data_IF_134120425105
#
_entry.id   IF_134120425105
#
_cell.length_a   1.000
_cell.length_b   1.000
_cell.length_c   1.000
_cell.angle_alpha   90.00
_cell.angle_beta   90.00
_cell.angle_gamma   90.00
#
_symmetry.space_group_name_H-M   'P 1'
#
loop_
_entity.id
_entity.type
_entity.pdbx_description
1 polymer ?
#
# COMPACT_ATOMS: atom_id res chain seq x y z
N UNK A 1 10.04 24.74 77.41
CA UNK A 1 9.32 22.97 77.07
C UNK A 1 9.45 22.50 76.06
N UNK A 2 9.88 21.12 75.86
CA UNK A 2 10.50 20.45 74.54
C UNK A 2 8.95 19.49 74.69
N UNK A 3 8.06 19.49 73.78
CA UNK A 3 7.71 17.94 73.43
C UNK A 3 8.07 18.21 71.89
N UNK A 4 8.45 16.74 71.11
CA UNK A 4 8.44 16.00 70.04
C UNK A 4 7.37 14.90 70.40
N UNK A 5 6.64 15.08 69.39
CA UNK A 5 5.73 13.89 69.10
C UNK A 5 5.65 13.45 67.12
N UNK A 6 6.54 12.63 66.92
CA UNK A 6 6.40 11.70 65.16
C UNK A 6 4.69 11.57 65.08
N UNK A 7 4.53 11.74 63.72
CA UNK A 7 3.59 10.33 63.42
C UNK A 7 3.89 10.53 62.01
N UNK A 8 4.22 9.99 60.88
CA UNK A 8 4.06 8.95 60.11
C UNK A 8 3.26 9.67 58.98
N UNK A 9 3.95 9.65 57.23
CA UNK A 9 3.94 8.97 56.35
C UNK A 9 2.20 9.08 55.21
N UNK A 10 2.36 9.88 54.45
CA UNK A 10 1.98 9.61 53.40
C UNK A 10 2.50 9.79 51.88
N UNK A 11 2.95 8.96 51.25
CA UNK A 11 3.71 8.75 50.35
C UNK A 11 2.59 8.94 49.08
N UNK A 12 2.92 9.65 48.29
CA UNK A 12 2.28 10.13 47.35
C UNK A 12 2.99 10.62 45.94
N UNK A 13 3.50 9.44 45.04
CA UNK A 13 4.30 8.88 44.07
C UNK A 13 3.41 9.77 43.10
N UNK A 14 3.74 10.76 42.16
CA UNK A 14 3.07 11.10 41.09
C UNK A 14 4.19 10.75 39.96
N UNK A 15 3.31 9.15 39.48
CA UNK A 15 4.00 9.16 38.34
C UNK A 15 3.72 9.79 37.34
N UNK A 16 4.83 10.45 36.97
CA UNK A 16 4.63 11.12 35.54
C UNK A 16 5.15 9.65 34.56
N UNK A 17 3.56 9.65 34.57
CA UNK A 17 3.23 8.67 32.86
C UNK A 17 4.06 9.84 31.75
N UNK A 18 4.76 9.30 31.25
CA UNK A 18 5.22 9.93 30.05
C UNK A 18 4.26 9.15 28.82
N UNK A 19 3.82 10.76 28.67
CA UNK A 19 2.85 10.32 27.34
C UNK A 19 3.73 10.15 26.64
N UNK A 20 3.46 8.82 25.88
CA UNK A 20 3.87 8.21 24.70
C UNK A 20 3.00 9.09 23.34
N UNK A 21 3.70 10.22 23.10
CA UNK A 21 3.15 10.43 21.99
C UNK A 21 3.59 10.23 20.52
N UNK A 22 2.39 9.19 20.46
CA UNK A 22 2.47 8.46 19.11
C UNK A 22 1.76 9.73 18.40
N UNK A 23 3.09 10.16 17.98
CA UNK A 23 2.72 10.51 16.42
C UNK A 23 2.05 10.31 15.18
N UNK A 24 0.85 9.83 15.48
CA UNK A 24 0.59 9.34 14.18
C UNK A 24 0.72 9.63 13.22
N UNK A 25 1.45 8.92 12.33
CA UNK A 25 1.67 9.21 10.87
C UNK A 25 0.36 9.51 10.45
N UNK A 26 0.73 10.54 9.50
CA UNK A 26 -0.68 11.03 9.05
C UNK A 26 -0.92 10.62 7.92
N UNK A 27 -2.29 10.02 7.97
CA UNK A 27 -2.73 8.80 7.16
C UNK A 27 -3.23 9.15 6.31
N UNK A 28 -2.48 9.26 4.78
CA UNK A 28 -3.21 10.27 3.62
C UNK A 28 -2.90 9.18 2.48
N UNK A 29 -3.80 9.77 1.24
CA UNK A 29 -4.36 9.38 0.20
C UNK A 29 -3.83 10.56 -0.77
N UNK A 30 -3.05 9.80 -1.79
CA UNK A 30 -2.52 10.48 -2.88
C UNK A 30 -3.49 10.66 -4.28
N UNK A 31 -4.20 12.14 -4.28
CA UNK A 31 -4.87 11.88 -5.73
C UNK A 31 -4.64 12.16 -6.77
N UNK A 32 -5.07 11.04 -7.98
CA UNK A 32 -4.18 10.92 -9.24
C UNK A 32 -5.84 11.36 -10.21
N UNK A 33 -5.47 11.14 -11.62
CA UNK A 33 -5.95 11.34 -12.58
C UNK A 33 -7.27 10.92 -12.51
N UNK A 34 -7.90 9.47 -12.10
CA UNK A 34 -8.95 9.03 -12.02
C UNK A 34 -9.12 8.06 -10.84
N UNK A 35 -8.50 8.61 -9.60
CA UNK A 35 -9.06 8.59 -8.56
C UNK A 35 -7.65 8.72 -7.25
N UNK A 36 -7.84 7.95 -5.92
CA UNK A 36 -7.08 8.23 -5.20
C UNK A 36 -5.63 6.74 -4.46
N UNK A 37 -4.31 7.35 -4.84
CA UNK A 37 -4.19 5.85 -4.27
C UNK A 37 -3.53 6.16 -2.80
N UNK A 38 -4.60 4.73 -2.04
CA UNK A 38 -4.73 4.45 -0.80
C UNK A 38 -3.78 3.44 0.57
N UNK A 39 -2.80 2.74 -0.88
CA UNK A 39 -2.15 2.38 0.03
C UNK A 39 -1.62 1.75 -0.87
N UNK A 40 0.25 1.32 -0.46
CA UNK A 40 0.82 0.66 -1.19
C UNK A 40 2.06 -0.15 -0.29
N UNK A 41 2.04 -0.94 -0.17
CA UNK A 41 3.10 -2.01 0.11
C UNK A 41 3.72 -2.94 -0.16
N UNK A 42 4.86 -3.72 0.22
CA UNK A 42 5.94 -4.44 -0.51
C UNK A 42 6.25 -5.91 0.55
N UNK A 43 6.24 -6.78 0.21
CA UNK A 43 6.24 -8.07 0.91
C UNK A 43 7.09 -9.24 0.01
N UNK A 44 7.73 -9.96 0.77
CA UNK A 44 8.28 -10.73 0.32
C UNK A 44 7.47 -12.69 0.91
N UNK A 45 6.34 -12.02 1.34
CA UNK A 45 5.63 -13.15 1.55
C UNK A 45 5.13 -14.34 0.16
N UNK A 46 4.96 -15.45 -0.31
CA UNK A 46 4.62 -15.52 -1.56
C UNK A 46 3.12 -15.57 -1.76
N UNK A 47 2.81 -14.85 -3.22
CA UNK A 47 1.30 -14.73 -3.21
C UNK A 47 1.40 -15.80 -4.45
N UNK A 48 -0.12 -16.21 -4.90
CA UNK A 48 -0.64 -17.01 -5.61
C UNK A 48 -0.93 -16.33 -6.74
N UNK A 49 -0.03 -16.42 -8.06
CA UNK A 49 -0.75 -15.71 -9.04
C UNK A 49 -0.42 -16.58 -10.35
N UNK A 50 -1.56 -16.70 -10.93
CA UNK A 50 -1.89 -17.47 -12.31
C UNK A 50 -1.12 -17.06 -13.29
N UNK A 51 -0.84 -17.86 -14.62
CA UNK A 51 -1.01 -17.43 -15.67
C UNK A 51 0.27 -16.64 -15.76
N UNK A 52 1.73 -16.66 -14.88
CA UNK A 52 2.18 -15.95 -15.18
C UNK A 52 3.57 -16.34 -16.31
N UNK A 53 3.39 -17.39 -16.62
CA UNK A 53 3.80 -18.18 -17.99
C UNK A 53 3.25 -17.20 -19.30
N UNK A 54 2.44 -16.19 -19.07
CA UNK A 54 1.67 -16.05 -20.09
C UNK A 54 2.15 -14.48 -20.31
N UNK A 55 2.31 -13.89 -19.26
CA UNK A 55 2.72 -12.24 -19.00
C UNK A 55 4.15 -11.86 -19.69
N UNK A 56 4.04 -10.84 -20.57
CA UNK A 56 4.90 -10.77 -21.78
C UNK A 56 6.34 -10.23 -21.13
N UNK A 57 6.33 -9.99 -19.63
CA UNK A 57 7.28 -8.96 -18.81
C UNK A 57 8.29 -9.74 -17.90
N UNK A 58 9.56 -9.82 -17.71
CA UNK A 58 10.01 -10.57 -16.76
C UNK A 58 9.50 -10.66 -15.42
N UNK A 59 8.84 -11.70 -14.96
CA UNK A 59 8.77 -11.73 -13.43
C UNK A 59 9.00 -12.62 -12.86
N UNK A 60 9.83 -13.60 -13.09
CA UNK A 60 10.66 -14.79 -12.78
C UNK A 60 12.24 -14.73 -12.40
N UNK A 61 11.93 -13.59 -10.96
CA UNK A 61 13.05 -13.52 -10.13
C UNK A 61 13.66 -14.39 -9.19
N UNK A 62 14.79 -14.77 -9.31
CA UNK A 62 15.77 -15.37 -7.97
C UNK A 62 15.15 -14.63 -6.75
N UNK A 63 14.67 -13.79 -6.56
CA UNK A 63 14.25 -13.27 -4.86
C UNK A 63 13.12 -12.23 -5.41
N UNK A 64 12.17 -12.77 -5.13
CA UNK A 64 10.72 -12.00 -6.00
C UNK A 64 10.16 -11.45 -4.53
N UNK A 65 10.07 -9.90 -5.17
CA UNK A 65 9.24 -8.85 -4.17
C UNK A 65 7.55 -8.81 -4.54
N UNK A 66 6.53 -8.47 -4.28
CA UNK A 66 5.57 -8.26 -4.45
C UNK A 66 4.90 -7.06 -4.07
N UNK A 67 4.56 -6.53 -4.75
CA UNK A 67 4.02 -4.76 -4.41
C UNK A 67 2.86 -4.69 -4.99
N UNK A 68 1.61 -4.56 -4.00
CA UNK A 68 0.29 -3.85 -3.77
C UNK A 68 -0.02 -2.26 -4.46
N UNK A 69 -0.23 -1.88 -4.65
CA UNK A 69 -0.94 -0.42 -4.63
C UNK A 69 -2.77 -0.46 -4.93
N UNK A 70 -3.35 -0.40 -3.64
CA UNK A 70 -4.48 0.13 -3.39
C UNK A 70 -5.14 1.62 -4.62
N UNK A 71 -6.02 1.33 -5.37
CA UNK A 71 -6.22 2.69 -5.94
C UNK A 71 -8.13 2.89 -5.46
N UNK A 72 -8.19 4.38 -4.76
CA UNK A 72 -9.93 3.95 -4.88
C UNK A 72 -9.90 4.94 -5.93
N UNK A 73 -10.53 4.47 -7.08
CA UNK A 73 -10.79 5.30 -8.34
C UNK A 73 -12.59 5.59 -8.38
N UNK A 74 -12.44 6.76 -8.91
CA UNK A 74 -13.13 7.95 -9.22
C UNK A 74 -14.56 6.87 -9.74
N UNK A 75 -16.00 7.36 -9.79
CA UNK A 75 -17.07 6.44 -10.16
C UNK A 75 -17.01 6.14 -11.91
N UNK A 76 -17.02 5.40 -12.64
CA UNK A 76 -17.08 5.53 -13.92
C UNK A 76 -15.93 5.58 -14.92
N UNK A 77 -14.75 5.16 -14.01
CA UNK A 77 -13.67 5.54 -14.30
C UNK A 77 -13.40 4.12 -14.77
N UNK A 78 -12.35 3.19 -15.74
CA UNK A 78 -11.75 1.98 -16.03
C UNK A 78 -10.48 2.18 -15.22
N UNK A 79 -9.78 0.64 -15.24
CA UNK A 79 -8.83 0.67 -15.17
C UNK A 79 -8.23 -0.77 -16.22
N UNK A 80 -6.66 -0.62 -16.59
CA UNK A 80 -5.99 -1.91 -17.53
C UNK A 80 -5.01 -1.56 -16.59
N UNK A 81 -4.22 -2.85 -16.48
CA UNK A 81 -2.88 -3.24 -16.23
C UNK A 81 -1.24 -2.41 -16.95
N UNK A 82 -2.05 -2.30 -18.41
CA UNK A 82 -1.00 -1.56 -19.13
C UNK A 82 -0.60 -0.37 -19.18
N UNK A 83 -1.95 0.69 -18.19
CA UNK A 83 -1.68 1.73 -18.27
C UNK A 83 -0.95 2.47 -16.87
N UNK A 84 -0.47 1.42 -15.89
CA UNK A 84 0.37 1.65 -14.96
C UNK A 84 1.74 0.83 -14.72
N UNK A 85 2.93 1.47 -14.67
CA UNK A 85 4.09 1.37 -14.01
C UNK A 85 4.20 1.39 -13.03
N UNK A 86 5.28 1.01 -12.36
CA UNK A 86 5.95 1.35 -10.91
C UNK A 86 7.51 1.52 -11.07
N UNK A 87 8.15 2.56 -10.70
CA UNK A 87 9.71 2.36 -10.39
C UNK A 87 9.95 2.64 -9.53
N UNK A 88 11.25 1.86 -9.33
CA UNK A 88 11.31 1.54 -7.91
C UNK A 88 13.14 1.70 -8.05
N UNK A 89 14.04 2.56 -7.50
CA UNK A 89 15.26 2.21 -7.31
C UNK A 89 15.89 2.43 -9.18
N UNK A 90 15.06 3.06 -9.94
CA UNK A 90 15.52 3.02 -11.25
C UNK A 90 15.31 2.46 -12.20
N UNK A 91 14.41 1.01 -11.67
CA UNK A 91 14.10 0.10 -12.35
C UNK A 91 12.42 0.09 -12.63
N UNK A 92 11.88 0.01 -13.87
CA UNK A 92 10.64 -0.17 -14.19
C UNK A 92 10.09 -1.93 -14.29
N UNK A 93 8.91 -1.61 -13.16
CA UNK A 93 7.89 -2.88 -13.61
C UNK A 93 6.83 -2.59 -13.67
N UNK A 94 6.15 -3.42 -14.36
CA UNK A 94 4.63 -3.76 -15.31
C UNK A 94 4.20 -3.91 -14.76
N UNK A 95 2.33 -3.35 -14.23
CA UNK A 95 1.55 -3.74 -13.47
C UNK A 95 1.37 -5.07 -14.35
N UNK A 96 1.11 -6.37 -13.24
CA UNK A 96 1.06 -7.96 -13.68
C UNK A 96 -0.43 -8.14 -14.00
N UNK A 97 -1.09 -8.01 -12.57
CA UNK A 97 -2.33 -7.99 -12.18
C UNK A 97 -3.53 -6.89 -11.76
N UNK A 98 -4.65 -7.02 -12.08
CA UNK A 98 -5.33 -6.07 -11.37
C UNK A 98 -6.25 -6.74 -10.88
N UNK A 99 -6.88 -6.60 -9.55
CA UNK A 99 -8.58 -6.82 -9.02
C UNK A 99 -9.20 -6.22 -8.00
N UNK A 100 -10.80 -6.28 -7.87
CA UNK A 100 -11.16 -5.75 -6.84
C UNK A 100 -10.96 -5.79 -5.71
N UNK A 101 -10.66 -4.46 -5.23
CA UNK A 101 -10.52 -4.76 -3.43
C UNK A 101 -11.88 -5.77 -2.13
N UNK A 102 -12.86 -5.34 -3.01
CA UNK A 102 -13.75 -6.68 -2.48
C UNK A 102 -13.28 -7.96 -1.96
N UNK A 103 -12.94 -8.04 -2.99
CA UNK A 103 -12.45 -9.94 -3.34
C UNK A 103 -11.85 -10.71 -1.75
N UNK A 104 -12.65 -11.45 -1.86
CA UNK A 104 -12.11 -12.40 -0.83
C UNK A 104 -11.07 -12.87 -1.15
N UNK A 105 -10.64 -13.48 -2.66
CA UNK A 105 -9.79 -14.20 -3.03
C UNK A 105 -8.56 -13.23 -3.23
N UNK A 106 -7.51 -14.07 -2.39
CA UNK A 106 -6.07 -13.62 -2.28
C UNK A 106 -5.48 -13.89 -3.52
N UNK A 107 -5.37 -14.72 -4.14
CA UNK A 107 -4.86 -15.02 -5.13
C UNK A 107 -5.01 -13.78 -6.74
N UNK A 108 -4.18 -13.98 -7.77
CA UNK A 108 -4.05 -13.01 -8.86
C UNK A 108 -3.51 -13.87 -9.86
N UNK A 109 -4.53 -13.19 -11.09
CA UNK A 109 -4.25 -13.56 -12.45
C UNK A 109 -3.66 -12.74 -13.62
N UNK A 110 -2.51 -13.40 -13.70
CA UNK A 110 -1.64 -12.58 -14.61
C UNK A 110 -1.95 -11.86 -16.31
N UNK A 111 -2.17 -10.92 -16.24
CA UNK A 111 -3.12 -10.42 -17.60
C UNK A 111 -4.28 -10.52 -17.71
N UNK A 112 -5.04 -9.58 -16.17
CA UNK A 112 -6.10 -9.81 -16.12
C UNK A 112 -7.26 -9.09 -17.10
N UNK A 113 -8.32 -8.68 -17.17
CA UNK A 113 -8.66 -7.88 -18.12
C UNK A 113 -9.40 -6.41 -17.60
N UNK A 114 -9.47 -5.76 -17.99
CA UNK A 114 -9.92 -4.49 -17.57
C UNK A 114 -10.88 -4.84 -16.91
N UNK A 115 -10.68 -3.22 -15.72
CA UNK A 115 -12.44 -3.61 -14.97
C UNK A 115 -12.86 -1.60 -14.78
N UNK A 116 -13.62 -1.88 -14.44
CA UNK A 116 -14.72 -0.91 -14.30
C UNK A 116 -15.19 -0.62 -12.70
N UNK A 117 -14.90 0.71 -12.06
CA UNK A 117 -15.46 1.36 -11.30
C UNK A 117 -16.82 1.09 -11.53
N UNK A 118 -17.72 0.87 -10.23
CA UNK A 118 -19.05 1.39 -10.75
C UNK A 118 -19.52 2.97 -10.89
N UNK A 119 -20.84 2.84 -11.63
CA UNK A 119 -21.10 4.18 -11.78
C UNK A 119 -21.65 5.07 -9.88
N UNK A 120 -21.87 4.16 -8.67
CA UNK A 120 -22.28 5.17 -8.16
C UNK A 120 -22.79 3.88 -7.22
N UNK A 121 -22.04 3.60 -5.65
CA UNK A 121 -21.84 2.57 -4.59
C UNK A 121 -20.39 2.58 -3.34
N UNK A 122 -20.58 1.80 -2.83
CA UNK A 122 -19.84 1.60 -1.70
C UNK A 122 -17.90 1.88 -1.73
N UNK A 123 -18.11 3.12 -1.44
CA UNK A 123 -16.19 3.29 -1.67
C UNK A 123 -15.32 2.13 -1.67
N UNK A 124 -15.84 0.92 -1.06
CA UNK A 124 -14.87 -0.01 -1.33
C UNK A 124 -14.88 -0.68 -2.61
N UNK A 125 -16.29 -0.70 -3.19
CA UNK A 125 -16.36 -1.30 -4.53
C UNK A 125 -15.52 -0.25 -5.32
N UNK A 126 -15.10 0.65 -4.86
CA UNK A 126 -14.05 1.45 -6.23
C UNK A 126 -12.21 1.43 -5.21
N UNK A 127 -12.14 -0.04 -4.59
CA UNK A 127 -10.71 0.11 -4.71
C UNK A 127 -10.18 -0.88 -5.60
N UNK A 128 -9.01 -0.76 -5.69
CA UNK A 128 -8.50 -1.98 -6.69
C UNK A 128 -7.37 -1.71 -6.14
N UNK A 129 -6.58 -3.30 -6.73
CA UNK A 129 -5.37 -3.96 -6.16
C UNK A 129 -4.63 -3.99 -7.39
N UNK A 130 -3.26 -3.27 -7.70
CA UNK A 130 -2.27 -3.30 -8.63
C UNK A 130 -1.60 -4.04 -8.08
N UNK A 131 -1.08 -5.54 -8.89
CA UNK A 131 -0.04 -6.28 -7.96
C UNK A 131 1.20 -6.01 -9.49
N UNK A 132 2.29 -6.33 -8.90
CA UNK A 132 3.99 -5.94 -9.51
C UNK A 132 4.58 -7.01 -8.66
N UNK A 133 5.42 -7.45 -9.52
CA UNK A 133 6.55 -8.55 -8.79
C UNK A 133 8.16 -7.59 -9.20
N UNK A 134 8.76 -7.61 -8.04
CA UNK A 134 10.01 -7.22 -8.19
C UNK A 134 10.45 -7.95 -8.21
N UNK A 135 12.81 -7.65 -8.82
CA UNK A 135 13.89 -8.13 -7.80
C UNK A 135 14.28 -7.77 -6.81
N UNK A 136 13.94 -8.50 -5.69
CA UNK A 136 14.24 -8.35 -4.33
C UNK A 136 15.87 -7.62 -4.60
N UNK A 137 16.35 -8.43 -5.00
CA UNK A 137 17.39 -7.77 -4.94
C UNK A 137 17.82 -6.07 -5.36
N UNK A 138 16.82 -5.90 -6.11
CA UNK A 138 17.08 -4.13 -7.21
C UNK A 138 15.84 -3.52 -6.23
N UNK A 139 15.12 -3.83 -4.84
CA UNK A 139 14.48 -3.39 -3.70
C UNK A 139 15.60 -2.37 -2.39
N UNK A 140 15.55 -1.37 -2.53
CA UNK A 140 16.24 -0.95 -1.49
C UNK A 140 15.81 -1.94 0.34
N UNK A 141 16.58 -2.03 1.09
CA UNK A 141 16.35 -2.44 2.16
C UNK A 141 16.18 -1.02 3.34
N UNK A 142 15.07 -1.76 4.02
CA UNK A 142 14.91 -0.42 5.03
C UNK A 142 12.66 -0.50 4.68
N UNK A 143 11.87 -0.16 5.84
CA UNK A 143 10.82 -0.20 6.00
C UNK A 143 9.77 0.42 5.03
N UNK A 144 10.20 1.48 4.57
CA UNK A 144 9.90 2.54 3.47
C UNK A 144 10.89 2.72 2.00
N UNK A 145 10.47 2.21 0.95
CA UNK A 145 10.70 2.00 -0.23
C UNK A 145 10.12 3.45 -0.93
N UNK A 146 11.28 4.50 -1.50
CA UNK A 146 10.74 5.50 -2.65
C UNK A 146 10.26 5.01 -3.83
N UNK A 147 9.06 5.54 -4.17
CA UNK A 147 8.45 4.82 -5.73
C UNK A 147 8.25 6.02 -6.31
N UNK A 148 7.79 5.54 -7.73
CA UNK A 148 7.20 6.55 -8.93
C UNK A 148 6.75 5.90 -9.57
N UNK A 149 4.68 5.93 -9.37
CA UNK A 149 4.00 5.79 -10.10
C UNK A 149 3.57 6.09 -10.94
N UNK A 150 3.70 5.59 -12.27
CA UNK A 150 3.62 6.34 -13.62
C UNK A 150 2.25 6.23 -14.22
N UNK A 151 1.17 6.48 -14.61
CA UNK A 151 0.14 6.45 -14.84
C UNK A 151 -0.04 6.88 -16.19
N UNK A 152 -0.27 6.01 -17.55
CA UNK A 152 0.07 6.45 -19.08
C UNK A 152 -1.57 6.09 -20.13
N UNK A 153 -2.22 7.33 -19.44
CA UNK A 153 -3.83 6.79 -20.04
C UNK A 153 -3.27 7.28 -21.81
N UNK A 154 -4.02 6.70 -22.86
CA UNK A 154 -4.51 6.96 -24.39
C UNK A 154 -4.70 8.46 -24.55
N UNK A 155 -3.69 9.25 -25.14
CA UNK A 155 -4.20 10.66 -25.73
C UNK A 155 -4.46 11.55 -24.53
N UNK A 156 -3.11 11.45 -23.28
CA UNK A 156 -2.69 12.53 -22.12
C UNK A 156 -0.78 12.04 -21.94
N UNK A 157 -0.33 13.23 -21.42
CA UNK A 157 1.16 13.16 -20.82
C UNK A 157 1.06 12.40 -19.99
N UNK A 158 1.84 11.24 -19.98
CA UNK A 158 2.27 10.51 -18.59
C UNK A 158 2.23 11.10 -17.50
N UNK A 159 1.29 11.05 -16.39
CA UNK A 159 1.45 11.28 -14.96
C UNK A 159 2.13 10.60 -13.91
N UNK A 160 3.42 11.37 -13.41
CA UNK A 160 4.04 10.68 -12.38
C UNK A 160 3.64 10.81 -11.12
N UNK A 161 3.77 10.23 -9.38
CA UNK A 161 3.19 10.18 -8.60
C UNK A 161 4.16 9.70 -8.11
N UNK A 162 4.90 10.23 -6.87
CA UNK A 162 5.96 10.11 -6.00
C UNK A 162 5.73 10.02 -4.30
N UNK A 163 5.99 8.60 -4.06
CA UNK A 163 5.46 8.41 -3.01
C UNK A 163 6.30 7.08 -2.37
N UNK A 164 6.06 7.01 -1.15
CA UNK A 164 6.29 5.62 0.06
C UNK A 164 5.74 4.27 -0.37
N UNK A 165 6.63 3.58 -0.53
CA UNK A 165 5.81 1.79 -0.14
C UNK A 165 5.96 1.33 1.16
N UNK A 166 5.35 0.77 1.89
CA UNK A 166 5.63 0.28 3.10
C UNK A 166 5.89 -1.25 3.27
N UNK A 167 7.65 -1.47 3.00
CA UNK A 167 7.98 -2.69 3.45
C UNK A 167 7.38 -3.64 4.79
N UNK A 168 6.62 -4.30 4.59
CA UNK A 168 6.20 -5.23 5.69
C UNK A 168 6.98 -6.46 5.60
N UNK A 169 7.84 -6.62 5.28
CA UNK A 169 8.30 -8.02 5.69
C UNK A 169 7.63 -9.23 4.61
N UNK A 170 7.74 -10.34 5.95
CA UNK A 170 6.78 -11.19 5.27
C UNK A 170 5.81 -11.38 5.60
N UNK A 171 4.73 -10.42 5.77
CA UNK A 171 3.59 -10.37 6.29
C UNK A 171 2.40 -10.28 4.75
N UNK A 172 1.55 -10.66 5.13
CA UNK A 172 0.34 -11.05 4.30
C UNK A 172 0.29 -8.76 3.95
N UNK A 173 -0.21 -8.84 2.05
CA UNK A 173 -1.11 -7.57 2.58
C UNK A 173 -2.35 -6.77 3.39
N UNK A 174 -2.30 -5.88 4.01
CA UNK A 174 -3.42 -5.36 4.23
C UNK A 174 -4.36 -5.76 3.61
N UNK A 175 -5.92 -6.05 4.08
CA UNK A 175 -6.90 -6.44 3.45
C UNK A 175 -7.90 -4.96 2.81
N UNK A 176 -8.23 -4.84 1.51
CA UNK A 176 -8.79 -3.48 1.24
C UNK A 176 -9.87 -3.35 2.10
N UNK A 177 -10.55 -4.14 2.60
CA UNK A 177 -11.82 -3.68 3.59
C UNK A 177 -11.25 -3.01 4.98
N UNK A 178 -9.51 -3.21 5.29
CA UNK A 178 -9.41 -2.69 6.37
C UNK A 178 -8.49 -1.42 5.83
N UNK A 179 -8.34 -0.80 4.95
CA UNK A 179 -7.69 0.30 4.25
C UNK A 179 -8.97 1.40 4.96
N UNK A 180 -8.56 2.36 5.71
CA UNK A 180 -9.40 3.51 5.93
C UNK A 180 -9.28 4.30 5.09
N UNK A 181 -10.54 5.04 4.93
CA UNK A 181 -10.84 5.93 4.14
C UNK A 181 -9.98 7.00 3.55
N UNK A 182 -9.22 7.62 4.90
CA UNK A 182 -7.96 8.22 4.72
C UNK A 182 -6.56 7.81 4.05
N UNK A 183 -6.42 6.57 3.53
CA UNK A 183 -5.63 5.77 2.85
C UNK A 183 -4.48 4.96 4.23
N UNK A 184 -2.89 4.98 3.61
CA UNK A 184 -2.63 4.25 5.16
C UNK A 184 -1.15 4.75 4.12
N UNK A 185 -0.90 5.57 3.23
CA UNK A 185 0.20 5.92 3.06
C UNK A 185 1.04 7.08 4.11
N UNK A 186 2.19 7.30 3.67
CA UNK A 186 3.09 8.38 5.10
C UNK A 186 3.96 9.06 3.74
#
# INVERSE_FOLDING_TARGET
MKINFFIKICICAFILTAGSSRIMAKTVSLGFQVGDIVAAECTSAPIAVWAKEQFPYPCNFSSPRYVAIVLKMYPARTINPVDYTLKINNQTYNCIAIKSGIEQDTSFTCGSSTLSAPQLGNAQQHMFILLYIADGKKIPSGSSIPAVFECKLANRQPRQIRFNISNIGNKNFTPAGNIPAAGLLK
#
